data_IF_719248578375
#
_entry.id   IF_719248578375
#
_cell.length_a   1.000
_cell.length_b   1.000
_cell.length_c   1.000
_cell.angle_alpha   90.00
_cell.angle_beta   90.00
_cell.angle_gamma   90.00
#
_symmetry.space_group_name_H-M   'P 1'
#
loop_
_entity.id
_entity.type
_entity.pdbx_description
1 polymer ?
#
# COMPACT_ATOMS: atom_id res chain seq x y z
N UNK A 1 2.22 48.10 22.96
CA UNK A 1 2.33 46.86 23.45
C UNK A 1 1.15 45.87 22.84
N UNK A 2 1.55 45.18 22.01
CA UNK A 2 0.56 44.05 20.97
C UNK A 2 0.80 43.03 22.02
N UNK A 3 -0.59 42.65 22.68
CA UNK A 3 -0.89 41.54 23.69
C UNK A 3 -1.06 40.40 22.13
N UNK A 4 -0.32 39.53 22.78
CA UNK A 4 -0.19 37.95 21.73
C UNK A 4 -1.44 37.54 22.37
N UNK A 5 -2.51 37.17 22.10
CA UNK A 5 -3.23 36.19 22.61
C UNK A 5 -3.03 34.61 22.56
N UNK A 6 -3.20 34.12 23.97
CA UNK A 6 -2.89 32.77 23.82
C UNK A 6 -3.70 31.64 22.70
N UNK A 7 -2.81 31.23 21.99
CA UNK A 7 -3.44 30.44 20.72
C UNK A 7 -4.22 29.11 21.49
N UNK A 8 -5.22 28.93 21.49
CA UNK A 8 -6.76 27.47 21.85
C UNK A 8 -5.31 26.46 21.53
N UNK A 9 -4.98 26.10 22.85
CA UNK A 9 -4.64 24.55 22.39
C UNK A 9 -5.29 23.39 22.04
N UNK A 10 -6.20 23.35 21.79
CA UNK A 10 -7.29 22.31 20.42
C UNK A 10 -6.71 22.52 19.26
N UNK A 11 -6.21 24.12 18.96
CA UNK A 11 -6.13 25.02 17.37
C UNK A 11 -4.89 24.08 17.18
N UNK A 12 -3.64 24.60 18.08
CA UNK A 12 -2.26 24.01 18.27
C UNK A 12 -2.34 22.43 17.66
N UNK A 13 -3.12 21.73 18.86
CA UNK A 13 -2.93 20.18 18.81
C UNK A 13 -3.59 19.60 17.58
N UNK A 14 -4.29 19.90 16.63
CA UNK A 14 -5.35 20.27 15.57
C UNK A 14 -4.04 19.99 13.89
N UNK A 15 -3.57 21.58 14.58
CA UNK A 15 -2.57 22.01 13.40
C UNK A 15 -1.06 21.36 13.85
N UNK A 16 -0.96 20.95 14.50
CA UNK A 16 0.16 19.95 14.85
C UNK A 16 0.09 18.88 13.98
N UNK A 17 -1.35 17.72 14.39
CA UNK A 17 -1.72 16.82 14.00
C UNK A 17 -1.36 16.44 12.81
N UNK A 18 -2.32 17.71 11.80
CA UNK A 18 -1.94 17.76 10.35
C UNK A 18 -0.74 17.92 10.02
N UNK A 19 0.09 18.56 10.48
CA UNK A 19 1.15 18.74 10.08
C UNK A 19 2.07 17.34 9.77
N UNK A 20 2.22 16.73 11.29
CA UNK A 20 2.55 15.37 11.71
C UNK A 20 2.03 14.46 10.36
N UNK A 21 0.17 14.31 9.95
CA UNK A 21 0.30 13.63 8.85
C UNK A 21 1.03 14.35 7.61
N UNK A 22 0.76 15.55 7.04
CA UNK A 22 1.38 15.71 5.76
C UNK A 22 2.70 15.23 5.74
N UNK A 23 3.70 15.71 7.02
CA UNK A 23 4.88 15.10 6.97
C UNK A 23 5.25 13.59 6.56
N UNK A 24 4.55 12.78 7.09
CA UNK A 24 4.44 11.49 6.87
C UNK A 24 4.64 11.27 5.91
N UNK A 25 3.18 11.49 5.50
CA UNK A 25 2.87 11.08 3.71
C UNK A 25 4.14 10.97 2.45
N UNK A 26 4.82 12.69 2.97
CA UNK A 26 5.57 13.00 2.24
C UNK A 26 7.06 11.75 2.27
N UNK A 27 7.09 11.55 3.47
CA UNK A 27 8.27 10.79 3.82
C UNK A 27 8.17 9.63 3.33
N UNK A 28 7.00 9.12 3.57
CA UNK A 28 6.25 8.10 3.44
C UNK A 28 6.44 7.28 2.10
N UNK A 29 6.82 8.51 1.03
CA UNK A 29 6.04 8.37 -0.47
C UNK A 29 7.51 8.12 -1.01
N UNK A 30 8.46 8.60 -0.49
CA UNK A 30 9.94 8.58 -1.04
C UNK A 30 10.84 7.89 -0.57
N UNK A 31 10.94 7.34 0.47
CA UNK A 31 11.70 6.11 1.54
C UNK A 31 11.12 4.82 2.28
N UNK A 32 9.70 5.04 1.94
CA UNK A 32 8.77 3.62 2.20
C UNK A 32 8.72 3.95 3.76
N UNK A 33 7.77 2.63 4.59
CA UNK A 33 7.74 2.75 5.71
C UNK A 33 8.90 2.71 7.14
N UNK A 34 10.29 2.70 6.00
CA UNK A 34 11.65 2.65 6.81
C UNK A 34 11.64 3.48 7.76
N UNK A 35 11.43 4.73 7.47
CA UNK A 35 11.56 5.94 7.80
C UNK A 35 11.54 6.53 9.24
N UNK A 36 12.04 6.53 10.13
CA UNK A 36 11.93 6.59 11.85
C UNK A 36 11.59 7.76 12.01
N UNK A 37 10.73 7.74 12.86
CA UNK A 37 9.38 8.61 13.48
C UNK A 37 9.85 10.01 13.96
N UNK A 38 11.16 9.72 14.29
CA UNK A 38 11.35 11.17 14.69
C UNK A 38 11.98 12.21 13.44
N UNK A 39 12.42 11.31 12.49
CA UNK A 39 12.41 12.15 11.02
C UNK A 39 11.13 13.31 10.42
N UNK A 40 9.94 12.01 10.79
CA UNK A 40 8.73 12.61 10.36
C UNK A 40 8.63 14.22 11.67
N UNK A 41 8.81 13.66 12.89
CA UNK A 41 8.54 14.39 13.79
C UNK A 41 9.44 16.22 13.48
N UNK A 42 10.23 15.88 13.32
CA UNK A 42 11.33 16.81 12.39
C UNK A 42 11.05 17.62 11.69
N UNK A 43 10.60 16.98 10.45
CA UNK A 43 9.88 17.46 9.20
C UNK A 43 8.71 18.35 9.72
N UNK A 44 7.75 17.46 10.58
CA UNK A 44 6.73 18.39 11.23
C UNK A 44 6.95 19.66 11.55
N UNK A 45 8.04 19.69 11.76
CA UNK A 45 8.17 21.03 13.18
C UNK A 45 8.14 20.68 14.59
N UNK A 46 7.68 19.67 15.08
CA UNK A 46 6.86 19.17 16.44
C UNK A 46 7.84 18.17 17.15
N UNK A 47 7.85 18.11 18.34
CA UNK A 47 8.74 17.62 19.46
C UNK A 47 8.42 16.03 19.00
N UNK A 48 9.60 15.51 19.22
CA UNK A 48 9.37 13.91 19.58
C UNK A 48 8.03 13.68 20.32
N UNK A 49 7.68 13.87 21.97
CA UNK A 49 7.04 13.61 22.72
C UNK A 49 5.65 14.41 22.13
N UNK A 50 5.41 14.90 21.23
CA UNK A 50 4.50 15.44 20.80
C UNK A 50 3.86 14.22 19.50
N UNK A 51 5.06 13.93 18.76
CA UNK A 51 4.59 12.82 17.87
C UNK A 51 4.08 11.61 18.56
N UNK A 52 4.61 11.24 19.43
CA UNK A 52 4.42 9.73 20.02
C UNK A 52 3.13 10.46 21.31
N UNK A 53 2.79 11.35 21.16
CA UNK A 53 1.44 10.91 22.34
C UNK A 53 0.33 11.13 21.22
N UNK A 54 0.59 11.52 19.89
CA UNK A 54 -0.65 11.61 18.84
C UNK A 54 -0.98 10.37 18.20
N UNK A 55 0.47 9.63 17.64
CA UNK A 55 0.89 8.02 16.99
C UNK A 55 1.98 7.68 17.96
N UNK A 56 1.29 6.36 18.51
CA UNK A 56 2.57 5.70 19.40
C UNK A 56 3.19 4.80 18.49
N UNK A 57 2.57 4.52 17.35
CA UNK A 57 3.11 3.80 16.79
C UNK A 57 3.34 4.47 15.21
N UNK A 58 4.56 3.75 14.60
CA UNK A 58 4.06 4.29 12.68
C UNK A 58 2.77 3.71 12.01
N UNK A 59 2.10 2.64 12.39
CA UNK A 59 1.15 1.86 11.60
C UNK A 59 0.36 2.62 11.92
N UNK A 60 -0.07 2.82 13.59
CA UNK A 60 -0.91 4.65 13.27
C UNK A 60 -0.88 5.32 12.71
N UNK A 61 0.58 5.98 12.68
CA UNK A 61 0.86 7.14 11.70
C UNK A 61 0.64 6.92 10.34
N UNK A 62 0.94 5.73 9.72
CA UNK A 62 0.41 5.73 8.44
C UNK A 62 -0.90 5.52 7.91
N UNK A 63 -1.43 5.18 8.85
CA UNK A 63 -3.18 4.22 8.47
C UNK A 63 -4.05 6.11 8.84
N UNK A 64 -3.31 6.39 9.70
CA UNK A 64 -4.13 7.80 9.58
C UNK A 64 -3.80 8.63 8.71
N UNK A 65 -2.39 8.87 7.99
CA UNK A 65 -1.52 9.38 7.12
C UNK A 65 -2.48 9.01 5.38
N UNK A 66 -3.14 7.84 5.39
CA UNK A 66 -3.51 7.28 3.93
C UNK A 66 -4.72 6.56 4.69
N UNK A 67 -5.42 7.62 5.31
CA UNK A 67 -7.08 7.13 5.74
C UNK A 67 -8.05 6.87 4.50
N UNK A 68 -7.62 8.29 3.92
CA UNK A 68 -8.63 8.90 2.56
C UNK A 68 -8.25 7.62 1.54
N UNK A 69 -7.33 7.45 1.34
CA UNK A 69 -6.27 6.47 0.48
C UNK A 69 -6.98 5.36 0.14
N UNK A 70 -6.56 4.50 1.78
CA UNK A 70 -7.80 3.33 2.03
C UNK A 70 -8.96 3.25 1.64
N UNK A 71 -9.61 4.19 2.15
CA UNK A 71 -10.96 4.62 1.98
C UNK A 71 -11.38 4.59 0.70
N UNK A 72 -10.44 5.01 -0.34
CA UNK A 72 -10.97 4.92 -1.95
C UNK A 72 -10.66 3.42 -2.22
N UNK A 73 -9.67 2.95 -1.68
CA UNK A 73 -9.59 1.56 -1.79
C UNK A 73 -10.29 0.46 -1.87
N UNK A 74 -10.99 0.65 -0.36
CA UNK A 74 -12.58 0.01 0.30
C UNK A 74 -13.50 0.25 -1.25
N UNK A 75 -14.13 1.56 -0.93
CA UNK A 75 -15.03 1.83 -2.11
C UNK A 75 -14.72 1.57 -3.64
N UNK A 76 -13.63 1.37 -4.19
CA UNK A 76 -13.54 0.49 -5.20
C UNK A 76 -13.91 -1.07 -5.18
N UNK A 77 -13.39 -1.88 -4.25
CA UNK A 77 -13.51 -3.03 -4.23
C UNK A 77 -15.22 -3.42 -3.88
N UNK A 78 -15.87 -2.52 -3.10
CA UNK A 78 -17.08 -2.33 -2.77
C UNK A 78 -18.12 -2.45 -3.95
N UNK A 79 -17.50 -1.43 -4.73
CA UNK A 79 -18.39 -0.80 -6.25
C UNK A 79 -18.36 -2.44 -6.84
N UNK A 80 -16.69 -2.81 -7.33
CA UNK A 80 -16.60 -3.96 -8.09
C UNK A 80 -17.54 -5.47 -7.11
N UNK A 81 -17.59 -5.61 -6.25
CA UNK A 81 -18.02 -6.60 -5.47
C UNK A 81 -19.80 -6.69 -5.80
N UNK A 82 -20.09 -5.50 -5.91
CA UNK A 82 -21.75 -4.54 -5.98
C UNK A 82 -21.94 -4.94 -7.73
N UNK A 83 -21.10 -5.49 -8.65
CA UNK A 83 -21.84 -5.76 -9.83
C UNK A 83 -22.17 -6.37 -10.06
N UNK A 84 -23.00 -6.57 -11.00
CA UNK A 84 -24.23 -7.79 -11.51
C UNK A 84 -23.37 -8.35 -12.09
N UNK A 85 -22.01 -7.91 -13.12
CA UNK A 85 -21.33 -9.24 -13.92
C UNK A 85 -20.05 -9.05 -13.48
N UNK A 86 -19.77 -10.23 -12.83
CA UNK A 86 -18.41 -10.81 -12.39
C UNK A 86 -17.07 -9.93 -12.59
N UNK A 87 -16.92 -10.32 -14.25
CA UNK A 87 -16.05 -9.51 -14.86
C UNK A 87 -15.83 -8.63 -15.17
N UNK A 88 -17.11 -7.43 -15.57
CA UNK A 88 -16.72 -6.48 -15.22
C UNK A 88 -16.69 -5.68 -14.20
N UNK A 89 -17.21 -6.16 -12.89
CA UNK A 89 -16.61 -6.04 -11.26
C UNK A 89 -14.82 -5.50 -11.03
N UNK A 90 -14.62 -7.03 -11.95
CA UNK A 90 -13.15 -7.00 -11.67
C UNK A 90 -12.18 -6.41 -12.15
N UNK A 91 -12.75 -6.05 -13.36
CA UNK A 91 -11.81 -5.17 -14.45
C UNK A 91 -11.96 -3.77 -13.91
N UNK A 92 -13.41 -3.56 -13.47
CA UNK A 92 -13.56 -2.26 -12.90
C UNK A 92 -12.55 -1.85 -11.82
N UNK A 93 -12.48 -2.61 -10.55
CA UNK A 93 -11.16 -2.84 -9.61
C UNK A 93 -10.13 -2.59 -10.11
N UNK A 94 -9.55 -3.09 -10.91
CA UNK A 94 -8.09 -3.07 -11.55
C UNK A 94 -7.78 -1.95 -12.14
N UNK A 95 -8.82 -1.04 -13.08
CA UNK A 95 -8.48 0.03 -13.63
C UNK A 95 -8.49 1.11 -12.86
N UNK A 96 -9.68 1.20 -11.90
CA UNK A 96 -9.40 2.25 -10.60
C UNK A 96 -8.69 2.79 -9.88
N UNK A 97 -7.78 0.94 -9.18
CA UNK A 97 -6.85 0.71 -8.54
C UNK A 97 -5.97 1.25 -8.98
N UNK A 98 -5.13 0.57 -10.32
CA UNK A 98 -4.41 1.43 -11.29
C UNK A 98 -4.15 2.93 -11.29
N UNK A 99 -5.12 3.78 -11.29
CA UNK A 99 -5.38 5.06 -11.38
C UNK A 99 -5.22 5.76 -10.05
N UNK A 100 -5.63 4.96 -9.00
CA UNK A 100 -5.48 5.69 -7.59
C UNK A 100 -3.70 5.26 -7.47
N UNK A 101 -2.98 4.40 -7.80
CA UNK A 101 -1.63 4.56 -7.28
C UNK A 101 -1.16 5.08 -8.51
N UNK A 102 -1.20 5.91 -9.63
CA UNK A 102 -0.83 6.33 -10.76
C UNK A 102 -1.09 7.67 -10.35
N UNK A 103 -1.77 8.06 -9.33
CA UNK A 103 -1.92 9.51 -8.86
C UNK A 103 -1.21 9.52 -7.54
N UNK A 104 -1.53 8.44 -6.59
CA UNK A 104 -0.53 8.68 -5.39
C UNK A 104 0.55 7.56 -4.91
N UNK A 105 1.88 7.89 -5.16
CA UNK A 105 2.79 6.87 -5.80
C UNK A 105 3.01 6.47 -3.97
N UNK A 106 3.35 7.89 -3.51
CA UNK A 106 3.52 7.57 -2.03
C UNK A 106 2.41 6.52 -1.47
N UNK A 107 1.35 6.60 -1.69
CA UNK A 107 0.51 5.85 -0.88
C UNK A 107 0.79 4.37 -1.38
N UNK A 108 1.13 4.40 -2.65
CA UNK A 108 2.00 2.47 -3.19
C UNK A 108 3.09 2.54 -2.49
N UNK A 109 3.68 2.92 -2.76
CA UNK A 109 5.68 3.09 -2.00
C UNK A 109 5.17 2.29 -0.41
N UNK A 110 4.63 3.41 0.34
CA UNK A 110 4.07 2.98 1.46
C UNK A 110 3.14 1.52 1.83
N UNK A 111 2.29 1.54 1.03
CA UNK A 111 1.30 0.46 0.81
C UNK A 111 2.12 -0.89 0.54
N UNK A 112 3.26 -0.91 -0.41
CA UNK A 112 3.87 -2.03 -0.43
C UNK A 112 4.98 -2.57 0.21
N UNK A 113 5.62 -1.38 0.61
CA UNK A 113 6.51 -1.63 1.54
C UNK A 113 6.04 -1.75 2.71
N UNK A 114 4.91 -2.18 3.15
CA UNK A 114 4.99 -2.49 4.86
C UNK A 114 4.50 -4.13 5.13
N UNK A 115 4.31 -4.06 4.16
CA UNK A 115 4.52 -6.39 3.70
C UNK A 115 5.34 -6.57 4.36
N UNK A 116 5.78 -7.09 5.93
CA UNK A 116 4.47 -7.86 6.59
C UNK A 116 4.61 -7.57 7.81
N UNK A 117 4.53 -6.10 8.34
CA UNK A 117 4.92 -6.10 9.58
C UNK A 117 3.86 -5.02 10.66
N UNK A 118 3.28 -4.66 9.45
CA UNK A 118 1.84 -3.49 10.74
C UNK A 118 0.54 -4.20 10.88
N UNK A 119 0.13 -4.11 11.91
CA UNK A 119 -0.89 -4.59 12.71
C UNK A 119 -2.19 -4.35 11.94
N UNK A 120 -2.24 -2.82 12.42
CA UNK A 120 -3.50 -2.65 11.47
C UNK A 120 -3.73 -2.49 9.81
N UNK A 121 -2.63 -1.83 9.77
CA UNK A 121 -2.73 -2.09 7.48
C UNK A 121 -3.14 -4.14 7.78
N UNK A 122 -2.85 -4.67 8.52
CA UNK A 122 -3.74 -6.39 8.20
C UNK A 122 -5.19 -6.33 8.20
N UNK A 123 -5.42 -5.42 8.75
CA UNK A 123 -6.98 -5.76 8.87
C UNK A 123 -7.81 -4.82 7.29
N UNK A 124 -7.50 -3.97 6.89
CA UNK A 124 -7.65 -3.43 6.00
C UNK A 124 -7.27 -3.98 4.55
N UNK A 125 -5.92 -4.85 4.75
CA UNK A 125 -5.52 -5.58 3.81
C UNK A 125 -6.34 -6.98 3.45
N UNK A 126 -6.68 -7.35 4.82
CA UNK A 126 -7.11 -8.65 4.78
C UNK A 126 -8.73 -8.39 4.37
N UNK A 127 -9.19 -7.41 4.26
CA UNK A 127 -10.35 -7.28 3.72
C UNK A 127 -10.55 -7.23 2.55
N UNK A 128 -9.73 -6.00 1.79
CA UNK A 128 -9.18 -5.69 0.29
C UNK A 128 -8.59 -6.91 -0.31
N UNK A 129 -7.66 -7.82 0.48
CA UNK A 129 -7.59 -9.46 -0.06
C UNK A 129 -8.47 -9.99 -0.62
N UNK A 130 -9.71 -10.44 1.16
CA UNK A 130 -10.73 -10.99 0.82
C UNK A 130 -11.98 -10.47 -0.73
N UNK A 131 -12.26 -9.47 -0.87
CA UNK A 131 -12.64 -9.07 -1.50
C UNK A 131 -12.96 -9.07 -2.64
N UNK A 132 -11.48 -9.01 -3.12
CA UNK A 132 -10.45 -9.38 -4.25
C UNK A 132 -10.58 -10.70 -4.60
N UNK A 133 -10.03 -11.79 -3.49
CA UNK A 133 -10.34 -13.27 -3.63
C UNK A 133 -12.12 -13.48 -4.42
N UNK A 134 -12.90 -12.62 -3.80
CA UNK A 134 -14.63 -13.12 -3.85
C UNK A 134 -13.99 -12.73 -5.40
N UNK A 135 -14.44 -11.56 -6.13
CA UNK A 135 -14.34 -11.30 -7.25
C UNK A 135 -13.38 -11.86 -8.15
N UNK A 136 -12.35 -12.37 -8.22
CA UNK A 136 -11.51 -13.39 -8.88
C UNK A 136 -11.97 -14.69 -9.10
N UNK A 137 -12.65 -15.32 -7.63
CA UNK A 137 -13.69 -16.54 -7.68
C UNK A 137 -14.83 -16.53 -8.42
N UNK A 138 -15.62 -15.36 -8.34
CA UNK A 138 -17.12 -15.21 -9.42
C UNK A 138 -16.32 -15.09 -10.86
N UNK A 139 -15.50 -14.43 -11.12
CA UNK A 139 -15.18 -14.14 -12.24
C UNK A 139 -14.33 -15.55 -13.17
N UNK A 140 -14.00 -16.46 -11.87
CA UNK A 140 -13.34 -17.72 -12.79
C UNK A 140 -14.84 -18.61 -12.99
N UNK A 141 -15.98 -18.75 -12.16
CA UNK A 141 -16.96 -19.35 -12.19
C UNK A 141 -17.92 -18.94 -13.47
N UNK A 142 -17.94 -17.95 -13.93
CA UNK A 142 -18.13 -17.37 -14.99
C UNK A 142 -17.06 -17.40 -15.69
N UNK A 143 -16.47 -18.33 -16.28
CA UNK A 143 -15.15 -18.50 -17.51
C UNK A 143 -14.48 -17.56 -17.73
N UNK A 144 -14.60 -15.95 -17.03
CA UNK A 144 -13.92 -14.97 -17.95
C UNK A 144 -12.65 -14.83 -17.57
N UNK A 145 -12.22 -15.02 -15.98
CA UNK A 145 -10.87 -15.14 -15.58
C UNK A 145 -10.58 -16.47 -16.03
N UNK A 146 -8.66 -16.25 -15.75
CA UNK A 146 -7.99 -17.44 -16.27
C UNK A 146 -8.58 -18.24 -14.76
N UNK A 147 -8.26 -20.13 -14.94
CA UNK A 147 -8.17 -20.72 -14.11
C UNK A 147 -6.49 -20.47 -12.97
N UNK A 148 -5.83 -20.18 -13.67
CA UNK A 148 -4.20 -20.53 -12.99
C UNK A 148 -3.90 -18.57 -12.56
N UNK A 149 -4.83 -17.83 -12.20
CA UNK A 149 -4.74 -16.47 -11.82
C UNK A 149 -4.89 -17.05 -10.31
N UNK A 150 -3.76 -16.34 -9.55
CA UNK A 150 -3.64 -16.04 -8.22
C UNK A 150 -3.69 -14.63 -7.95
N UNK A 151 -4.14 -14.47 -6.52
CA UNK A 151 -4.20 -12.77 -5.45
C UNK A 151 -2.57 -12.82 -6.28
N UNK A 152 -1.23 -13.25 -5.29
CA UNK A 152 0.22 -12.55 -6.35
C UNK A 152 0.56 -11.95 -7.61
N UNK A 153 -0.22 -12.27 -8.60
CA UNK A 153 -0.48 -12.01 -9.94
C UNK A 153 -0.99 -10.16 -9.42
N UNK A 154 -1.51 -10.16 -8.94
CA UNK A 154 -2.60 -8.66 -8.68
C UNK A 154 -1.14 -7.76 -7.95
N UNK A 155 -0.81 -8.91 -6.76
CA UNK A 155 0.77 -7.90 -6.48
C UNK A 155 1.86 -7.47 -7.27
N UNK A 156 1.95 -8.37 -8.24
CA UNK A 156 3.10 -8.49 -9.62
C UNK A 156 2.78 -7.21 -10.30
N UNK A 157 1.08 -6.80 -10.62
CA UNK A 157 0.68 -5.64 -11.84
C UNK A 157 0.57 -4.74 -10.96
N UNK A 158 0.22 -4.92 -9.15
CA UNK A 158 0.40 -3.13 -8.80
C UNK A 158 1.65 -2.60 -8.41
N UNK A 159 3.11 -3.96 -8.57
CA UNK A 159 4.23 -3.30 -8.24
C UNK A 159 4.86 -2.93 -9.70
N UNK A 160 4.59 -3.83 -11.05
CA UNK A 160 4.84 -2.93 -12.47
C UNK A 160 4.32 -1.62 -12.46
N UNK A 161 2.78 -1.47 -12.29
CA UNK A 161 2.35 -0.50 -12.43
C UNK A 161 2.60 0.97 -11.78
N UNK A 162 3.29 1.12 -10.62
CA UNK A 162 4.03 1.76 -9.55
C UNK A 162 5.50 1.84 -10.06
N UNK A 163 5.94 0.79 -11.37
CA UNK A 163 7.52 1.19 -11.96
C UNK A 163 7.63 1.82 -12.94
N UNK A 164 6.15 2.11 -13.24
CA UNK A 164 6.10 2.79 -14.70
C UNK A 164 6.23 4.37 -14.12
N UNK A 165 7.16 5.45 -15.63
CA UNK A 165 7.71 6.40 -15.33
C UNK A 165 7.21 7.53 -16.55
N UNK A 166 6.74 8.38 -16.35
CA UNK A 166 6.49 9.24 -17.31
C UNK A 166 6.65 10.78 -17.48
N UNK A 167 6.52 11.79 -18.57
CA UNK A 167 7.18 12.63 -18.76
C UNK A 167 6.15 13.55 -17.85
N UNK A 168 5.09 13.19 -17.45
CA UNK A 168 4.00 14.22 -16.40
C UNK A 168 2.86 13.57 -15.59
N UNK A 169 2.07 14.29 -14.59
CA UNK A 169 1.09 13.07 -13.90
C UNK A 169 0.09 12.67 -15.33
N UNK A 170 -0.42 13.68 -16.40
CA UNK A 170 -1.18 12.91 -17.16
C UNK A 170 -0.57 11.80 -18.02
N UNK A 171 0.38 12.40 -18.60
CA UNK A 171 1.19 10.46 -18.54
C UNK A 171 1.19 9.81 -18.63
N UNK A 172 1.48 9.74 -16.97
CA UNK A 172 1.67 8.93 -15.91
C UNK A 172 0.23 7.92 -15.75
N UNK A 173 -0.78 8.87 -15.74
CA UNK A 173 -2.26 7.73 -15.32
C UNK A 173 -2.58 7.37 -16.94
N UNK A 174 -2.12 8.50 -17.91
CA UNK A 174 -2.58 7.31 -18.96
C UNK A 174 -1.55 6.24 -19.24
N UNK A 175 -0.55 5.78 -19.35
CA UNK A 175 0.07 5.02 -19.27
C UNK A 175 -0.44 3.82 -18.17
N UNK A 176 -0.89 4.08 -17.09
CA UNK A 176 -1.37 3.33 -15.83
C UNK A 176 -2.62 2.78 -16.79
N UNK A 177 -3.71 3.51 -17.05
CA UNK A 177 -4.78 2.79 -18.00
C UNK A 177 -4.05 2.02 -19.21
N UNK A 178 -3.53 2.34 -19.81
CA UNK A 178 -2.50 1.32 -20.38
C UNK A 178 -2.52 0.23 -20.12
N UNK A 179 -1.79 0.02 -19.56
CA UNK A 179 -1.49 -0.91 -18.69
C UNK A 179 -2.72 -1.65 -17.82
N UNK A 180 -3.34 -1.56 -17.14
CA UNK A 180 -4.15 -2.02 -16.59
C UNK A 180 -5.12 -3.04 -17.77
N UNK A 181 -5.13 -2.05 -18.85
CA UNK A 181 -5.96 -2.62 -20.04
C UNK A 181 -5.68 -3.98 -20.45
N UNK A 182 -4.03 -3.60 -21.17
CA UNK A 182 -2.97 -5.30 -21.43
C UNK A 182 -3.29 -6.53 -20.10
N UNK A 183 -3.12 -5.85 -18.93
CA UNK A 183 -3.34 -6.60 -17.61
C UNK A 183 -4.70 -7.40 -17.66
N UNK A 184 -5.49 -6.87 -17.65
CA UNK A 184 -6.67 -7.26 -17.96
C UNK A 184 -6.86 -8.29 -19.20
N UNK A 185 -6.54 -8.13 -20.76
CA UNK A 185 -6.30 -9.05 -21.62
C UNK A 185 -5.55 -10.30 -21.26
N UNK A 186 -4.41 -9.84 -20.31
CA UNK A 186 -3.44 -11.10 -19.84
C UNK A 186 -4.21 -11.79 -18.85
N UNK A 187 -5.09 -11.17 -18.01
CA UNK A 187 -5.82 -11.97 -16.89
C UNK A 187 -7.07 -12.57 -17.42
N UNK A 188 -7.73 -12.46 -18.79
CA UNK A 188 -8.81 -13.12 -19.35
C UNK A 188 -8.89 -14.76 -19.75
N UNK A 189 -9.92 -15.35 -19.42
CA UNK A 189 -9.88 -17.03 -20.23
C UNK A 189 -9.52 -16.87 -21.62
N UNK A 190 -9.02 -17.99 -21.87
CA UNK A 190 -9.15 -18.03 -23.41
C UNK A 190 -9.33 -19.74 -23.47
N UNK A 191 -9.51 -19.98 -24.77
CA UNK A 191 -9.57 -21.97 -25.33
C UNK A 191 -8.03 -22.01 -25.36
N UNK A 192 -7.27 -21.32 -25.56
CA UNK A 192 -6.22 -22.08 -26.06
C UNK A 192 -5.37 -21.41 -25.24
N UNK A 193 -4.84 -21.71 -23.59
CA UNK A 193 -3.95 -21.23 -22.84
C UNK A 193 -2.75 -21.97 -22.41
N UNK A 194 -1.63 -21.64 -22.99
CA UNK A 194 -0.17 -22.14 -22.04
C UNK A 194 -0.53 -21.35 -20.08
N UNK A 195 -0.01 -22.86 -19.47
CA UNK A 195 0.07 -22.48 -18.13
C UNK A 195 0.43 -21.62 -18.07
N UNK A 196 0.62 -20.68 -16.84
CA UNK A 196 1.90 -19.52 -16.48
C UNK A 196 2.68 -20.44 -15.59
N UNK A 197 3.93 -19.73 -15.80
CA UNK A 197 5.19 -20.34 -14.37
C UNK A 197 4.61 -20.31 -13.48
N UNK A 198 5.29 -20.93 -12.58
CA UNK A 198 5.22 -21.59 -11.11
C UNK A 198 5.12 -20.28 -10.00
N UNK A 199 4.20 -19.33 -9.01
CA UNK A 199 4.13 -18.77 -8.20
C UNK A 199 5.41 -18.29 -7.70
N UNK A 200 5.59 -17.19 -7.92
CA UNK A 200 6.56 -16.50 -7.17
C UNK A 200 6.29 -16.14 -5.87
N UNK A 201 6.91 -16.65 -4.82
CA UNK A 201 6.12 -15.85 -3.27
C UNK A 201 7.07 -14.78 -3.27
N UNK A 202 6.52 -13.72 -3.51
CA UNK A 202 7.44 -12.25 -3.45
C UNK A 202 6.88 -11.97 -1.83
N UNK A 203 8.48 -12.80 -1.15
CA UNK A 203 8.85 -12.84 0.08
C UNK A 203 9.52 -10.67 -0.23
N UNK A 204 8.74 -9.53 -0.20
CA UNK A 204 9.04 -8.58 -0.23
C UNK A 204 10.46 -8.36 0.73
N UNK A 205 11.50 -8.42 0.63
CA UNK A 205 12.63 -7.93 0.81
C UNK A 205 12.76 -6.63 1.34
N UNK A 206 12.73 -6.11 2.54
CA UNK A 206 13.59 -4.73 3.35
C UNK A 206 15.05 -4.74 2.10
N UNK A 207 15.42 -3.55 2.12
CA UNK A 207 16.79 -3.25 1.07
C UNK A 207 17.39 -3.14 2.16
N UNK A 208 18.32 -4.22 1.37
CA UNK A 208 20.10 -4.74 2.45
C UNK A 208 20.60 -3.56 3.21
N UNK A 209 20.82 -3.38 4.26
CA UNK A 209 21.42 -2.96 5.01
C UNK A 209 21.54 -2.86 6.39
N UNK A 210 21.21 -4.01 7.12
CA UNK A 210 20.70 -4.09 9.05
C UNK A 210 21.86 -5.56 8.58
N UNK A 211 23.09 -5.72 9.09
CA UNK A 211 23.85 -6.94 9.20
C UNK A 211 23.00 -7.15 11.11
N UNK A 212 22.26 -8.22 10.63
CA UNK A 212 21.69 -9.03 12.24
C UNK A 212 22.89 -9.43 12.68
N UNK A 213 23.76 -9.10 13.50
CA UNK A 213 24.60 -9.53 14.65
C UNK A 213 23.84 -10.71 15.38
N UNK A 214 23.98 -11.98 15.15
CA UNK A 214 23.15 -13.13 15.64
C UNK A 214 24.68 -13.33 16.39
N UNK A 215 24.70 -12.95 17.90
CA UNK A 215 25.64 -13.25 18.99
C UNK A 215 25.41 -14.87 19.75
N UNK A 216 26.37 -15.62 18.44
CA UNK A 216 26.50 -16.95 18.75
C UNK A 216 26.89 -16.96 20.16
N UNK A 217 25.61 -16.69 21.18
CA UNK A 217 26.21 -17.26 22.61
C UNK A 217 26.39 -18.77 22.78
N UNK A 218 27.37 -18.68 22.80
CA UNK A 218 28.18 -19.84 23.36
C UNK A 218 27.37 -21.23 23.99
N UNK A 219 27.74 -22.69 23.16
CA UNK A 219 28.18 -23.90 23.17
C UNK A 219 29.35 -23.90 22.89
N UNK A 220 29.59 -23.69 23.77
CA UNK A 220 31.19 -24.15 24.52
C UNK A 220 31.32 -25.39 25.24
N UNK A 221 31.33 -26.83 24.49
CA UNK A 221 31.39 -27.88 25.38
C UNK A 221 33.02 -27.78 26.01
N UNK A 222 32.86 -29.13 26.59
CA UNK A 222 34.27 -29.66 27.07
C UNK A 222 34.34 -30.52 28.41
N UNK A 223 35.67 -31.21 28.87
CA UNK A 223 35.39 -32.57 28.60
C UNK A 223 35.71 -33.81 29.72
N UNK A 224 35.41 -34.81 29.23
CA UNK A 224 35.85 -35.79 30.28
C UNK A 224 34.99 -36.70 30.62
#
# INVERSE_FOLDING_TARGET
MTSRLPRIPRSDALDNRDRILEAARALFATEGLNVPLREVARRADVGPATLYRHFPTKEILATEAFSDQMRLCHLVVDEGLADPDPWHGFCSVIEKICELHARDRGFTAAFVSAFPKAIDFTTDRDYALKAIAELAGRAKDAGNLRPDFVLDDLILMLMANNGIQAVSPAAQVAASRRFAALVIQAFRAAPEQVPLPPVARLALVAPAGMTLSVTSGELRGLPG
#
